data_IF_178129449121
#
_entry.id   IF_178129449121
#
_cell.length_a   1.000
_cell.length_b   1.000
_cell.length_c   1.000
_cell.angle_alpha   90.00
_cell.angle_beta   90.00
_cell.angle_gamma   90.00
#
_symmetry.space_group_name_H-M   'P 1'
#
loop_
_entity.id
_entity.type
_entity.pdbx_description
1 polymer ?
#
# COMPACT_ATOMS: atom_id res chain seq x y z
N UNK A 1 -14.40 -1.89 13.08
CA UNK A 1 -14.23 -0.77 14.09
C UNK A 1 -14.33 -0.94 15.32
N UNK A 2 -15.18 -2.21 15.33
CA UNK A 2 -15.04 -2.63 17.16
C UNK A 2 -14.01 -3.24 17.83
N UNK A 3 -13.00 -4.20 16.78
CA UNK A 3 -11.27 -3.55 17.47
C UNK A 3 -10.13 -3.01 17.66
N UNK A 4 -10.89 -1.98 17.02
CA UNK A 4 -10.39 -0.06 17.09
C UNK A 4 -10.85 0.13 18.67
N UNK A 5 -12.21 0.63 18.73
CA UNK A 5 -12.87 0.62 19.90
C UNK A 5 -12.44 0.26 21.43
N UNK A 6 -12.18 -1.66 20.99
CA UNK A 6 -11.83 -1.98 22.27
C UNK A 6 -10.74 -1.95 22.55
N UNK A 7 -9.43 -1.60 21.68
CA UNK A 7 -8.30 -1.37 21.84
C UNK A 7 -8.04 -0.21 22.37
N UNK A 8 -8.87 0.92 22.15
CA UNK A 8 -8.79 2.49 22.56
C UNK A 8 -9.27 2.08 23.83
N UNK A 9 -10.66 1.52 24.20
CA UNK A 9 -11.27 1.41 25.86
C UNK A 9 -9.98 0.84 26.75
N UNK A 10 -9.14 -0.44 26.19
CA UNK A 10 -8.05 -1.08 26.59
C UNK A 10 -7.02 -0.55 26.76
N UNK A 11 -6.60 0.98 26.54
CA UNK A 11 -5.79 2.01 26.76
C UNK A 11 -4.11 0.97 25.72
N UNK A 12 -4.79 0.50 24.77
CA UNK A 12 -3.78 -0.40 23.79
C UNK A 12 -4.14 0.39 22.25
N UNK A 13 -3.73 1.09 22.31
CA UNK A 13 -4.30 1.39 21.20
C UNK A 13 -3.24 1.23 19.65
N UNK A 14 -3.80 0.82 18.37
CA UNK A 14 -2.94 0.37 17.19
C UNK A 14 -2.00 1.72 16.98
N UNK A 15 -0.68 1.44 17.08
CA UNK A 15 0.32 1.98 16.02
C UNK A 15 0.16 2.27 14.51
N UNK A 16 -0.20 1.37 13.96
CA UNK A 16 -0.47 1.14 12.77
C UNK A 16 -1.71 0.38 11.92
N UNK A 17 -2.46 1.21 10.98
CA UNK A 17 -3.73 0.62 10.66
C UNK A 17 -3.28 0.61 8.75
N UNK A 18 -3.15 -1.04 8.50
CA UNK A 18 -3.01 -1.17 7.03
C UNK A 18 -4.66 -1.66 6.22
N UNK A 19 -4.73 -0.56 5.67
CA UNK A 19 -5.96 -0.45 4.83
C UNK A 19 -6.34 -0.78 3.43
N UNK A 20 -6.90 -1.84 2.69
CA UNK A 20 -7.04 -1.74 1.72
C UNK A 20 -8.24 -0.94 0.81
N UNK A 21 -7.93 -0.10 -0.01
CA UNK A 21 -8.85 0.68 -0.85
C UNK A 21 -10.16 0.49 -1.29
N UNK A 22 -10.15 -0.78 -1.65
CA UNK A 22 -11.50 -1.71 -2.11
C UNK A 22 -11.35 -2.93 -1.14
N UNK A 23 -12.34 -2.85 -0.04
CA UNK A 23 -12.96 -3.35 0.77
C UNK A 23 -14.50 -3.93 0.20
N UNK A 24 -15.04 -5.17 -0.14
CA UNK A 24 -16.70 -5.10 -0.29
C UNK A 24 -17.19 -4.21 1.07
N UNK A 25 -18.60 -3.71 1.27
CA UNK A 25 -19.16 -2.91 2.02
C UNK A 25 -18.66 -1.27 2.68
N UNK A 26 -17.42 -1.16 3.21
CA UNK A 26 -17.04 -0.24 3.30
C UNK A 26 -15.29 0.25 2.29
N UNK A 27 -14.99 1.09 1.86
CA UNK A 27 -14.09 1.76 1.53
C UNK A 27 -12.89 1.79 2.13
N UNK A 28 -11.63 1.68 2.26
CA UNK A 28 -10.71 1.73 2.83
C UNK A 28 -10.48 3.36 3.57
N UNK A 29 -10.52 4.33 2.53
CA UNK A 29 -11.10 5.76 3.04
C UNK A 29 -12.21 6.21 3.85
N UNK A 30 -12.97 5.12 3.64
CA UNK A 30 -14.24 6.07 4.60
C UNK A 30 -13.58 5.29 5.47
N UNK A 31 -13.58 4.30 5.52
CA UNK A 31 -12.79 3.65 7.20
C UNK A 31 -11.80 4.41 7.99
N UNK A 32 -11.17 4.86 7.05
CA UNK A 32 -9.69 6.04 7.91
C UNK A 32 -10.63 7.23 8.19
N UNK A 33 -11.40 7.71 7.58
CA UNK A 33 -12.36 9.08 7.78
C UNK A 33 -12.87 9.08 8.79
N UNK A 34 -13.73 7.53 9.25
CA UNK A 34 -14.34 7.71 10.52
C UNK A 34 -13.47 6.97 11.37
N UNK A 35 -12.45 6.94 11.60
CA UNK A 35 -11.30 6.73 12.38
C UNK A 35 -11.06 8.18 13.07
N UNK A 36 -10.72 9.12 11.99
CA UNK A 36 -10.47 10.21 11.92
C UNK A 36 -11.59 11.34 13.03
N UNK A 37 -12.57 11.03 12.61
CA UNK A 37 -13.95 11.10 13.65
C UNK A 37 -14.07 11.13 14.83
N UNK A 38 -13.16 9.99 15.45
CA UNK A 38 -13.51 9.60 16.84
C UNK A 38 -13.00 10.38 17.51
N UNK A 39 -13.52 10.75 18.96
CA UNK A 39 -13.19 11.53 19.95
C UNK A 39 -11.78 11.33 20.61
N UNK A 40 -11.04 10.33 20.16
CA UNK A 40 -9.68 9.89 20.13
C UNK A 40 -8.93 9.29 19.51
N UNK A 41 -8.67 9.87 18.22
CA UNK A 41 -7.97 9.33 17.16
C UNK A 41 -6.81 9.04 17.81
N UNK A 42 -6.05 7.90 18.37
CA UNK A 42 -4.99 7.75 18.87
C UNK A 42 -4.04 7.70 17.32
N UNK A 43 -3.00 8.35 17.33
CA UNK A 43 -2.30 8.16 16.50
C UNK A 43 -1.70 7.46 15.76
N UNK A 44 -2.37 6.81 15.58
CA UNK A 44 -2.58 5.57 14.55
C UNK A 44 -2.13 5.87 12.94
N UNK A 45 -0.56 5.47 12.75
CA UNK A 45 -0.06 5.77 11.26
C UNK A 45 -0.78 4.72 10.68
N UNK A 46 -1.41 5.59 9.07
CA UNK A 46 -2.82 4.79 8.40
C UNK A 46 -1.54 4.82 7.27
N UNK A 47 -1.58 2.99 7.06
CA UNK A 47 -0.96 2.29 5.40
C UNK A 47 -1.73 2.13 4.20
N UNK A 48 -2.00 3.06 3.02
CA UNK A 48 -3.45 2.16 2.21
C UNK A 48 -2.72 1.59 1.29
N UNK A 49 -3.36 0.53 0.65
CA UNK A 49 -3.38 -0.24 -0.21
C UNK A 49 -4.02 -0.18 -1.72
N UNK A 50 -3.55 0.72 -2.10
CA UNK A 50 -4.54 0.94 -4.03
C UNK A 50 -4.32 -0.21 -5.14
N UNK A 51 -5.24 -0.29 -5.55
CA UNK A 51 -4.97 -0.94 -6.88
C UNK A 51 -4.01 -0.36 -7.79
N UNK A 52 -3.88 -1.02 -8.76
CA UNK A 52 -3.12 0.34 -9.98
C UNK A 52 -4.20 0.77 -10.77
N UNK A 53 -3.92 1.91 -10.78
CA UNK A 53 -4.21 3.02 -11.73
C UNK A 53 -4.87 4.16 -10.68
N UNK A 54 -4.91 3.76 -9.53
CA UNK A 54 -6.06 4.23 -8.76
C UNK A 54 -4.87 5.70 -7.43
N UNK A 55 -3.92 5.30 -7.84
CA UNK A 55 -2.70 6.66 -7.32
C UNK A 55 -3.13 8.08 -7.64
N UNK A 56 -3.04 8.35 -8.56
CA UNK A 56 -3.44 9.88 -9.26
C UNK A 56 -4.59 10.46 -8.47
N UNK A 57 -5.73 9.47 -8.24
CA UNK A 57 -7.24 10.12 -8.61
C UNK A 57 -7.05 10.29 -6.43
N UNK A 58 -6.17 9.49 -5.98
CA UNK A 58 -6.60 9.43 -4.81
C UNK A 58 -5.32 10.19 -4.33
N UNK A 59 -4.60 10.42 -5.00
CA UNK A 59 -3.69 11.37 -3.58
C UNK A 59 -3.76 12.65 -3.12
N UNK A 60 -4.56 13.25 -4.01
CA UNK A 60 -5.21 14.61 -3.03
C UNK A 60 -6.01 13.96 -1.83
N UNK A 61 -6.54 12.61 -1.95
CA UNK A 61 -7.57 12.37 -0.53
C UNK A 61 -6.64 11.77 0.64
N UNK A 62 -5.65 11.07 -0.16
CA UNK A 62 -4.37 10.80 0.98
C UNK A 62 -4.05 11.97 1.60
N UNK A 63 -3.56 12.88 1.25
CA UNK A 63 -3.21 13.98 1.93
C UNK A 63 -3.86 14.61 2.94
N UNK A 64 -5.09 14.97 2.46
CA UNK A 64 -6.21 14.85 3.38
C UNK A 64 -6.47 13.97 4.93
N UNK A 65 -6.12 13.00 4.15
CA UNK A 65 -6.55 11.68 5.46
C UNK A 65 -5.56 11.86 5.94
N UNK A 66 -4.02 12.62 5.95
CA UNK A 66 -3.03 12.62 6.37
C UNK A 66 -2.39 10.37 6.44
N UNK A 67 -2.61 10.13 5.41
CA UNK A 67 -2.45 9.02 5.21
C UNK A 67 -0.93 9.16 4.67
N UNK A 68 0.13 8.16 5.79
CA UNK A 68 1.58 8.32 6.13
C UNK A 68 1.85 7.65 4.45
N UNK A 69 1.57 6.36 3.81
CA UNK A 69 2.09 5.76 3.07
C UNK A 69 1.24 5.07 2.27
N UNK A 70 1.11 5.18 0.92
CA UNK A 70 0.52 4.35 -0.28
C UNK A 70 1.29 3.26 -0.46
N UNK A 71 0.35 1.55 -1.62
CA UNK A 71 1.11 1.06 -2.08
C UNK A 71 -0.01 0.61 -2.86
N UNK A 72 0.75 -0.13 -4.12
CA UNK A 72 -0.39 -0.10 -5.18
C UNK A 72 0.13 -1.46 -5.45
N UNK A 73 -1.23 -2.47 -5.92
CA UNK A 73 -1.26 -3.78 -6.27
C UNK A 73 -0.33 -3.75 -7.36
N UNK A 74 -0.05 -5.03 -7.65
CA UNK A 74 0.61 -6.24 -6.65
C UNK A 74 1.54 -5.56 -5.40
N UNK A 75 1.43 -5.90 -4.49
CA UNK A 75 2.23 -5.29 -3.02
C UNK A 75 3.60 -6.55 -3.08
N UNK A 76 4.76 -6.03 -3.25
CA UNK A 76 5.69 -6.89 -2.84
C UNK A 76 6.52 -6.88 -1.37
N UNK A 77 6.53 -7.89 -0.44
CA UNK A 77 7.14 -7.61 0.37
C UNK A 77 8.08 -6.71 0.97
N UNK A 78 8.81 -6.59 0.15
CA UNK A 78 9.68 -5.28 0.79
C UNK A 78 9.56 -4.12 0.47
N UNK A 79 8.52 -3.96 -0.68
CA UNK A 79 7.93 -2.76 -0.34
C UNK A 79 6.98 -2.36 0.93
N UNK A 80 5.89 -3.48 1.17
CA UNK A 80 5.23 -3.30 2.51
C UNK A 80 6.37 -3.54 3.91
N UNK A 81 7.61 -4.07 3.73
CA UNK A 81 8.31 -3.49 5.13
C UNK A 81 8.68 -2.27 5.22
N UNK A 82 9.22 -1.87 3.56
CA UNK A 82 9.67 -0.32 3.82
C UNK A 82 8.37 0.94 4.12
N UNK A 83 6.99 0.22 3.65
CA UNK A 83 5.99 1.44 3.91
C UNK A 83 5.56 1.10 5.56
N UNK A 84 5.86 0.01 6.23
CA UNK A 84 5.19 -0.08 7.80
C UNK A 84 6.87 0.28 8.46
N UNK A 85 8.05 0.34 8.03
CA UNK A 85 8.79 1.37 8.95
C UNK A 85 8.93 2.76 8.99
N UNK A 86 8.55 3.26 7.46
CA UNK A 86 8.18 4.36 7.30
C UNK A 86 7.09 5.05 7.87
N UNK A 87 6.19 4.58 8.00
CA UNK A 87 4.96 5.27 8.71
C UNK A 87 5.46 5.02 10.00
N UNK A 88 5.56 4.69 10.53
CA UNK A 88 6.42 4.48 11.93
C UNK A 88 7.75 5.35 12.52
N UNK A 89 8.16 6.31 11.82
CA UNK A 89 9.26 7.07 11.52
C UNK A 89 8.64 8.26 10.99
N UNK A 90 7.80 8.83 11.08
CA UNK A 90 6.92 10.79 10.98
C UNK A 90 8.42 10.82 10.54
N UNK A 91 9.05 11.08 11.46
CA UNK A 91 11.31 12.27 10.97
C UNK A 91 11.51 12.22 9.71
N UNK A 92 11.39 11.18 8.85
CA UNK A 92 11.83 10.67 7.27
C UNK A 92 10.32 10.86 6.63
N UNK A 93 10.45 12.25 6.22
CA UNK A 93 9.31 12.38 5.46
C UNK A 93 9.01 11.12 4.03
N UNK A 94 8.07 10.87 3.96
CA UNK A 94 7.81 9.34 3.60
C UNK A 94 8.42 10.03 1.86
N UNK A 95 8.62 8.80 0.75
CA UNK A 95 9.32 8.70 -0.14
C UNK A 95 8.39 9.00 -1.21
N UNK A 96 7.90 9.86 -1.52
CA UNK A 96 6.56 10.66 -2.80
C UNK A 96 7.43 9.40 -3.88
N UNK A 97 6.09 8.83 -4.50
CA UNK A 97 6.04 8.52 -5.80
C UNK A 97 7.48 7.72 -6.38
N UNK A 98 8.32 7.04 -5.63
CA UNK A 98 9.13 6.37 -6.81
C UNK A 98 8.81 5.48 -7.85
N UNK A 99 8.40 6.23 -9.65
CA UNK A 99 7.64 5.04 -10.13
C UNK A 99 8.63 4.18 -9.93
N UNK A 100 7.75 3.25 -9.92
CA UNK A 100 7.73 1.74 -10.09
C UNK A 100 8.44 1.47 -11.61
N UNK A 101 9.56 1.50 -11.97
CA UNK A 101 10.57 1.40 -13.25
C UNK A 101 9.73 -0.18 -13.61
N UNK A 102 9.13 0.10 -14.63
CA UNK A 102 8.68 -1.11 -15.61
C UNK A 102 9.82 -2.14 -15.82
N UNK A 103 9.75 -2.52 -15.15
CA UNK A 103 10.82 -4.01 -15.42
C UNK A 103 10.24 -4.76 -17.04
N UNK A 104 10.79 -4.07 -17.90
CA UNK A 104 10.59 -4.98 -19.13
C UNK A 104 10.60 -6.40 -19.53
N UNK A 105 8.85 -6.77 -19.66
CA UNK A 105 8.85 -7.55 -20.28
C UNK A 105 10.00 -8.38 -21.51
N UNK A 106 10.66 -9.17 -20.53
CA UNK A 106 11.76 -10.15 -21.19
C UNK A 106 11.19 -11.17 -22.09
N UNK A 107 10.39 -10.37 -23.27
CA UNK A 107 9.77 -11.04 -24.96
C UNK A 107 10.94 -12.38 -24.38
N UNK A 108 10.09 -13.77 -24.39
CA UNK A 108 11.48 -15.11 -24.14
C UNK A 108 10.86 -15.20 -25.71
N UNK A 109 11.90 -14.64 -26.81
CA UNK A 109 11.99 -15.21 -27.86
C UNK A 109 11.89 -17.22 -28.48
N UNK A 110 10.68 -17.15 -29.01
CA UNK A 110 10.63 -19.07 -29.28
C UNK A 110 11.95 -19.31 -29.90
N UNK A 111 12.71 -20.50 -29.06
CA UNK A 111 13.81 -21.23 -29.76
C UNK A 111 13.48 -21.75 -31.08
N UNK A 112 14.16 -21.07 -31.80
CA UNK A 112 14.77 -21.66 -33.07
C UNK A 112 14.87 -23.58 -32.90
N UNK A 113 14.86 -24.73 -33.79
CA UNK A 113 15.42 -25.61 -33.73
C UNK A 113 16.47 -25.52 -34.34
N UNK A 114 17.52 -26.30 -33.66
CA UNK A 114 18.85 -26.26 -33.85
C UNK A 114 18.58 -27.64 -34.75
N UNK A 115 18.83 -27.36 -36.24
CA UNK A 115 19.52 -28.41 -37.17
C UNK A 115 20.82 -28.47 -36.94
N UNK A 116 20.29 -30.02 -36.99
CA UNK A 116 21.33 -31.36 -36.28
C UNK A 116 22.06 -32.30 -38.13
N UNK A 117 22.69 -31.86 -38.61
CA UNK A 117 22.90 -32.50 -39.40
C UNK A 117 24.50 -32.39 -40.75
N UNK A 118 25.21 -32.42 -39.54
CA UNK A 118 26.75 -32.32 -40.49
C UNK A 118 27.05 -33.67 -41.06
N UNK A 119 27.56 -34.28 -42.18
CA UNK A 119 28.18 -35.23 -42.62
C UNK A 119 28.02 -35.41 -43.99
N UNK A 120 28.78 -35.37 -44.96
CA UNK A 120 28.89 -35.95 -46.71
C UNK A 120 29.90 -34.78 -46.93
#
# INVERSE_FOLDING_TARGET
>A
MEALCGALAAGQPFQLLIADSHMPEMDGFTLVEKIQQTPDPARTLVIMMLRYGDLWRDAARCRKLGIAVHLTKPIRRAELRKAILTALNPGVAAPQGRKARPHAFRKIAPRQPKDSGRRG
#
